data_IF_066421378972
#
_entry.id   IF_066421378972
#
_cell.length_a   1.000
_cell.length_b   1.000
_cell.length_c   1.000
_cell.angle_alpha   90.00
_cell.angle_beta   90.00
_cell.angle_gamma   90.00
#
_symmetry.space_group_name_H-M   'P 1'
#
loop_
_entity.id
_entity.type
_entity.pdbx_description
1 polymer ?
#
# COMPACT_ATOMS: atom_id res chain seq x y z
N UNK A 1 -0.53 4.15 13.21
CA UNK A 1 -1.65 5.27 13.91
C UNK A 1 -1.16 6.60 12.91
N UNK A 2 -1.81 6.80 11.54
CA UNK A 2 -2.25 7.66 10.23
C UNK A 2 -3.18 8.67 11.54
N UNK A 3 -2.96 10.09 12.04
CA UNK A 3 -3.97 10.78 12.20
C UNK A 3 -4.38 11.84 11.50
N UNK A 4 -5.44 11.89 10.59
CA UNK A 4 -5.84 12.84 10.00
C UNK A 4 -7.33 13.46 10.44
N UNK A 5 -7.47 14.33 11.05
CA UNK A 5 -7.95 15.86 11.26
C UNK A 5 -9.38 14.95 12.55
N UNK A 6 -8.90 13.99 13.12
CA UNK A 6 -9.87 13.42 14.22
C UNK A 6 -10.51 11.96 13.83
N UNK A 7 -10.61 11.90 12.65
CA UNK A 7 -11.66 10.96 12.25
C UNK A 7 -10.30 9.29 12.07
N UNK A 8 -10.87 8.42 12.76
CA UNK A 8 -10.12 7.17 12.68
C UNK A 8 -11.02 6.44 11.66
N UNK A 9 -10.98 6.64 10.49
CA UNK A 9 -11.58 6.54 9.45
C UNK A 9 -10.55 4.91 8.54
N UNK A 10 -9.55 4.47 8.84
CA UNK A 10 -9.14 3.00 8.62
C UNK A 10 -9.37 2.10 10.08
N UNK A 11 -9.99 1.12 9.77
CA UNK A 11 -9.96 0.06 10.50
C UNK A 11 -8.38 -0.32 10.32
N UNK A 12 -7.59 -0.25 11.55
CA UNK A 12 -6.15 -0.52 11.29
C UNK A 12 -6.12 -1.53 10.82
N UNK A 13 -5.02 -1.05 9.51
CA UNK A 13 -3.79 -1.34 9.33
C UNK A 13 -4.11 -2.78 8.05
N UNK A 14 -3.63 -2.74 6.53
CA UNK A 14 -4.05 -4.26 5.78
C UNK A 14 -3.64 -5.16 7.12
N UNK A 15 -4.63 -5.82 7.40
CA UNK A 15 -4.65 -7.02 8.25
C UNK A 15 -3.67 -8.35 7.94
N UNK A 16 -2.96 -8.31 6.86
CA UNK A 16 -2.24 -8.92 6.57
C UNK A 16 -1.71 -9.25 5.01
N UNK A 17 -0.29 -9.18 4.42
CA UNK A 17 0.26 -8.97 3.24
C UNK A 17 -0.62 -9.85 2.39
N UNK A 18 -1.21 -11.03 2.41
CA UNK A 18 -2.62 -12.23 1.72
C UNK A 18 -3.46 -10.88 1.46
N UNK A 19 -3.77 -9.94 2.01
CA UNK A 19 -5.08 -9.11 1.90
C UNK A 19 -4.72 -8.02 1.43
N UNK A 20 -3.12 -7.37 1.21
CA UNK A 20 -2.85 -6.02 0.53
C UNK A 20 -3.52 -6.16 -0.94
N UNK A 21 -3.41 -7.02 -1.81
CA UNK A 21 -3.93 -7.19 -2.91
C UNK A 21 -5.54 -6.47 -3.37
N UNK A 22 -6.47 -7.50 -2.56
CA UNK A 22 -7.90 -7.17 -2.00
C UNK A 22 -7.81 -6.03 -1.21
N UNK A 23 -7.74 -5.43 -0.95
CA UNK A 23 -7.45 -4.35 -0.21
C UNK A 23 -7.62 -3.02 -1.45
N UNK A 24 -6.76 -2.97 -1.90
CA UNK A 24 -6.06 -2.51 -3.34
C UNK A 24 -7.07 -2.32 -4.15
N UNK A 25 -7.90 -3.32 -4.63
CA UNK A 25 -8.64 -3.91 -5.47
C UNK A 25 -10.35 -2.99 -4.91
N UNK A 26 -10.68 -3.04 -3.74
CA UNK A 26 -11.94 -2.85 -3.38
C UNK A 26 -11.40 -0.86 -3.17
N UNK A 27 -10.59 -0.81 -2.83
CA UNK A 27 -10.31 0.74 -2.88
C UNK A 27 -10.37 1.35 -3.67
N UNK A 28 -10.02 0.53 -5.12
CA UNK A 28 -10.03 1.20 -6.37
C UNK A 28 -10.94 1.47 -7.30
N UNK A 29 -12.12 0.91 -6.43
CA UNK A 29 -13.61 0.29 -6.79
C UNK A 29 -14.63 1.73 -5.79
N UNK A 30 -14.04 2.25 -5.28
CA UNK A 30 -14.98 3.18 -3.96
C UNK A 30 -15.03 4.76 -5.29
N UNK A 31 -15.81 5.29 -4.66
CA UNK A 31 -16.30 6.56 -5.35
C UNK A 31 -15.88 7.48 -4.43
N UNK A 32 -15.30 8.02 -3.35
CA UNK A 32 -15.56 8.64 -2.26
C UNK A 32 -14.00 9.17 -1.88
N UNK A 33 -13.47 9.69 -1.03
CA UNK A 33 -12.35 10.33 -1.39
C UNK A 33 -11.09 9.66 -0.94
N UNK A 34 -11.79 8.65 -0.34
CA UNK A 34 -10.71 7.11 0.05
C UNK A 34 -10.77 6.05 -1.79
N UNK A 35 -10.43 6.50 -2.86
CA UNK A 35 -10.56 5.86 -4.10
C UNK A 35 -8.90 5.90 -4.18
N UNK A 36 -8.41 4.82 -4.39
CA UNK A 36 -7.18 4.55 -5.04
C UNK A 36 -6.86 4.63 -6.55
N UNK A 37 -5.94 5.84 -6.44
CA UNK A 37 -5.30 6.50 -8.12
C UNK A 37 -4.00 5.86 -8.28
N UNK A 38 -4.11 4.85 -9.12
CA UNK A 38 -3.07 3.80 -9.89
C UNK A 38 -1.96 5.29 -10.21
N UNK A 39 -2.76 6.36 -10.60
CA UNK A 39 -1.71 7.45 -11.20
C UNK A 39 -1.06 8.53 -10.51
N UNK A 40 -1.29 8.08 -9.06
CA UNK A 40 -0.64 8.73 -7.73
C UNK A 40 0.61 8.03 -7.07
N UNK A 41 1.33 8.57 -6.65
CA UNK A 41 2.60 7.69 -6.10
C UNK A 41 2.10 6.87 -5.04
N UNK A 42 2.56 5.70 -4.47
CA UNK A 42 1.80 4.82 -3.57
C UNK A 42 2.90 4.73 -2.13
N UNK A 43 1.88 5.17 -1.01
CA UNK A 43 3.28 4.73 -0.16
C UNK A 43 2.44 3.27 0.64
N UNK A 44 3.83 2.78 1.26
CA UNK A 44 3.13 1.82 2.27
C UNK A 44 4.23 1.73 3.77
N UNK A 45 3.82 1.67 4.81
CA UNK A 45 4.46 1.89 6.18
C UNK A 45 4.45 0.62 6.73
N UNK A 46 5.60 -0.21 6.86
CA UNK A 46 5.36 -0.79 7.80
C UNK A 46 6.72 -0.40 8.90
N UNK A 47 7.37 -2.31 9.81
CA UNK A 47 8.20 -1.98 10.21
C UNK A 47 9.43 -2.26 10.28
N UNK A 48 10.60 -1.63 10.85
CA UNK A 48 11.74 -1.85 10.18
C UNK A 48 12.39 -3.22 10.40
N UNK A 49 11.44 -4.22 11.91
CA UNK A 49 11.68 -5.57 11.44
C UNK A 49 10.88 -6.74 11.23
N UNK A 50 9.70 -5.78 9.84
CA UNK A 50 8.95 -7.01 9.11
C UNK A 50 9.79 -6.79 7.73
N UNK A 51 10.73 -8.24 7.99
CA UNK A 51 11.29 -8.25 6.60
C UNK A 51 10.38 -8.93 5.76
N UNK A 52 9.22 -9.95 6.10
CA UNK A 52 8.10 -10.25 5.00
C UNK A 52 7.75 -8.80 3.72
N UNK A 53 7.21 -7.42 4.75
CA UNK A 53 6.70 -6.83 4.24
C UNK A 53 7.48 -6.08 3.05
N UNK A 54 8.87 -6.20 3.68
CA UNK A 54 10.10 -5.46 2.82
C UNK A 54 10.33 -6.62 1.10
N UNK A 55 10.11 -7.85 1.61
CA UNK A 55 10.14 -8.96 0.32
C UNK A 55 9.05 -9.23 -0.60
N UNK A 56 7.79 -8.45 -0.14
CA UNK A 56 6.71 -8.69 -0.79
C UNK A 56 6.77 -7.37 -1.65
N UNK A 57 6.80 -6.22 -0.94
CA UNK A 57 7.12 -5.06 -1.82
C UNK A 57 8.02 -5.05 -2.71
N UNK A 58 9.23 -5.49 -2.34
CA UNK A 58 10.37 -5.53 -3.54
C UNK A 58 9.64 -6.37 -4.71
N UNK A 59 8.70 -7.78 -4.43
CA UNK A 59 8.64 -8.49 -5.14
C UNK A 59 7.59 -7.99 -5.89
N UNK A 60 6.70 -6.78 -5.53
CA UNK A 60 5.04 -6.56 -6.32
C UNK A 60 5.66 -5.55 -6.69
N UNK A 61 6.26 -4.57 -6.34
CA UNK A 61 6.76 -3.38 -6.53
C UNK A 61 8.50 -3.25 -7.01
N UNK A 62 8.90 -3.79 -8.15
CA UNK A 62 10.64 -3.58 -8.26
C UNK A 62 11.05 -2.36 -8.36
N UNK A 63 10.48 -1.45 -9.13
CA UNK A 63 10.63 -0.13 -9.07
C UNK A 63 10.78 1.29 -7.88
N UNK A 64 10.21 0.25 -6.72
CA UNK A 64 9.42 1.00 -5.75
C UNK A 64 11.15 1.48 -4.96
N UNK A 65 10.88 2.67 -3.44
CA UNK A 65 12.04 2.92 -3.12
C UNK A 65 11.94 2.56 -1.51
N UNK A 66 12.86 2.07 -1.03
CA UNK A 66 12.50 1.67 0.36
C UNK A 66 13.32 2.79 1.36
N UNK A 67 12.21 3.36 2.36
CA UNK A 67 13.55 4.57 3.18
C UNK A 67 13.05 4.33 5.02
N UNK A 68 13.82 4.20 5.81
CA UNK A 68 13.97 4.39 6.99
C UNK A 68 13.85 5.73 7.47
N UNK A 69 12.38 5.98 7.99
CA UNK A 69 12.28 7.38 8.89
C UNK A 69 12.36 6.85 10.27
N UNK A 70 13.53 7.93 10.56
CA UNK A 70 13.57 7.88 12.39
C UNK A 70 12.93 8.47 12.48
N UNK A 71 12.16 8.89 13.90
CA UNK A 71 12.04 9.54 14.54
C UNK A 71 12.65 9.99 15.34
N UNK A 72 11.87 10.71 16.41
CA UNK A 72 12.56 11.30 17.70
C UNK A 72 12.78 9.96 18.88
N UNK A 73 12.38 9.01 18.61
CA UNK A 73 11.89 8.21 19.44
C UNK A 73 12.03 7.05 18.56
N UNK A 74 13.53 5.87 18.89
CA UNK A 74 13.87 4.44 18.10
C UNK A 74 13.13 3.65 17.92
N UNK A 75 12.00 3.38 19.12
CA UNK A 75 10.60 2.45 18.98
C UNK A 75 9.85 3.28 17.80
N UNK A 76 9.89 4.37 17.60
CA UNK A 76 9.04 4.92 16.83
C UNK A 76 9.37 5.06 15.33
N UNK A 77 10.12 4.18 14.94
CA UNK A 77 10.68 4.65 13.47
C UNK A 77 9.78 3.63 13.00
N UNK A 78 9.99 3.49 11.33
CA UNK A 78 9.01 3.14 10.59
C UNK A 78 9.60 2.81 8.68
N UNK A 79 9.58 1.93 8.51
CA UNK A 79 9.67 2.04 6.97
C UNK A 79 8.74 2.58 5.91
N UNK A 80 9.13 3.47 5.29
CA UNK A 80 8.03 3.95 4.07
C UNK A 80 9.11 3.39 2.38
N UNK A 81 7.98 2.66 2.07
CA UNK A 81 8.14 1.87 0.51
C UNK A 81 7.26 2.83 -0.47
N UNK A 82 8.57 3.65 -1.06
CA UNK A 82 7.57 4.54 -2.35
C UNK A 82 7.45 4.21 -3.41
N UNK A 83 6.44 3.83 -4.05
CA UNK A 83 6.15 3.43 -5.78
C UNK A 83 5.84 4.44 -6.58
N UNK A 84 6.23 4.97 -7.80
CA UNK A 84 5.93 5.30 -8.82
C UNK A 84 4.62 5.40 -9.16
N UNK A 85 4.08 6.28 -9.53
CA UNK A 85 2.14 5.59 -10.69
C UNK A 85 2.66 4.62 -11.16
N UNK A 86 1.55 3.71 -11.06
CA UNK A 86 1.61 2.62 -11.57
C UNK A 86 0.71 2.60 -12.85
N UNK A 87 0.17 3.51 -13.01
CA UNK A 87 -1.03 3.48 -13.94
C UNK A 87 -2.06 2.59 -14.12
N UNK A 88 -3.47 2.62 -14.59
CA UNK A 88 -4.09 1.22 -14.95
C UNK A 88 -3.77 0.09 -15.06
N UNK A 89 -2.52 0.12 -16.49
CA UNK A 89 -2.04 -1.23 -16.98
C UNK A 89 -1.50 -1.71 -15.09
N UNK A 90 -0.27 -0.81 -14.95
CA UNK A 90 0.13 -1.66 -13.60
C UNK A 90 -0.97 -2.09 -12.64
N UNK A 91 -1.39 -1.64 -11.99
CA UNK A 91 -2.75 -1.52 -11.33
C UNK A 91 -3.74 -3.29 -11.77
N UNK A 92 -3.67 -3.74 -13.09
CA UNK A 92 -4.38 -4.83 -13.99
C UNK A 92 -3.67 -5.40 -13.82
N UNK A 93 -1.85 -5.13 -13.79
CA UNK A 93 -1.25 -6.37 -13.97
C UNK A 93 -1.28 -7.15 -12.67
N UNK A 94 -0.76 -6.05 -11.58
CA UNK A 94 -0.49 -6.37 -9.68
C UNK A 94 -1.80 -7.12 -9.56
N UNK A 95 -3.29 -7.16 -10.24
CA UNK A 95 -4.30 -7.50 -9.62
C UNK A 95 -4.26 -8.98 -10.27
N UNK A 96 -3.93 -8.98 -11.69
CA UNK A 96 -3.84 -9.98 -12.02
C UNK A 96 -3.20 -11.55 -11.62
N UNK A 97 -1.60 -11.08 -11.40
CA UNK A 97 -0.06 -11.50 -10.45
C UNK A 97 -0.86 -12.05 -9.71
N UNK A 98 -1.98 -11.59 -8.51
CA UNK A 98 -2.38 -11.81 -7.15
C UNK A 98 -3.95 -12.52 -7.44
N UNK A 99 -4.30 -12.64 -8.65
CA UNK A 99 -4.98 -13.66 -9.17
C UNK A 99 -6.66 -13.23 -8.77
N UNK A 100 -6.85 -11.40 -8.68
CA UNK A 100 -7.40 -10.89 -8.80
C UNK A 100 -8.69 -10.36 -9.48
N UNK A 101 -9.13 -10.98 -10.09
CA UNK A 101 -9.99 -9.99 -11.35
C UNK A 101 -10.64 -9.45 -11.08
N UNK A 102 -10.28 -7.94 -11.47
CA UNK A 102 -11.71 -7.02 -11.95
C UNK A 102 -12.80 -6.85 -12.60
N UNK A 103 -13.88 -6.83 -12.22
CA UNK A 103 -15.42 -7.03 -13.16
C UNK A 103 -14.72 -5.94 -14.16
N UNK A 104 -15.63 -6.04 -15.71
CA UNK A 104 -15.83 -5.08 -16.67
C UNK A 104 -16.34 -3.63 -15.68
N UNK A 105 -15.56 -2.58 -16.09
CA UNK A 105 -16.24 -1.51 -15.85
C UNK A 105 -17.35 -0.65 -16.62
#
# INVERSE_FOLDING_TARGET
>A
MGIEAGRIDFPNGIPSLERAPQFIADAARRTNEYRFDPDREILFFYSPQDTAASAWLSAMFPFGVENLLDTYHPEDSYMIYRVPPIGAEGLAFFLAQNGIQMPPG
#
